data_IF_191080129350
#
_entry.id   IF_191080129350
#
_cell.length_a   1.000
_cell.length_b   1.000
_cell.length_c   1.000
_cell.angle_alpha   90.00
_cell.angle_beta   90.00
_cell.angle_gamma   90.00
#
_symmetry.space_group_name_H-M   'P 1'
#
loop_
_entity.id
_entity.type
_entity.pdbx_description
1 polymer ?
#
# COMPACT_ATOMS: atom_id res chain seq x y z
N UNK A 1 -46.00 18.56 -27.21
CA UNK A 1 -44.78 19.07 -28.02
C UNK A 1 -43.21 19.02 -27.19
N UNK A 2 -42.69 17.55 -27.22
CA UNK A 2 -41.38 17.12 -26.62
C UNK A 2 -40.76 16.21 -27.36
N UNK A 3 -40.88 16.09 -28.60
CA UNK A 3 -40.02 14.63 -29.32
C UNK A 3 -39.35 14.86 -30.40
N UNK A 4 -38.67 16.14 -29.85
CA UNK A 4 -37.56 16.45 -31.27
C UNK A 4 -36.20 16.73 -31.25
N UNK A 5 -35.72 16.03 -30.13
CA UNK A 5 -34.54 16.46 -29.58
C UNK A 5 -33.66 15.13 -29.50
N UNK A 6 -34.13 13.84 -29.61
CA UNK A 6 -33.86 12.71 -28.94
C UNK A 6 -33.00 11.82 -30.53
N UNK A 7 -33.12 12.76 -31.35
CA UNK A 7 -33.17 11.81 -32.84
C UNK A 7 -31.51 12.53 -33.24
N UNK A 8 -31.30 13.82 -32.29
CA UNK A 8 -29.76 14.33 -32.90
C UNK A 8 -28.65 13.75 -32.14
N UNK A 9 -28.54 13.06 -31.14
CA UNK A 9 -27.95 12.83 -30.05
C UNK A 9 -27.43 11.18 -30.62
N UNK A 10 -27.91 10.20 -31.54
CA UNK A 10 -27.48 8.81 -31.88
C UNK A 10 -26.45 9.88 -33.16
N UNK A 11 -26.89 10.31 -33.62
CA UNK A 11 -25.89 10.60 -35.09
C UNK A 11 -24.48 10.51 -34.40
N UNK A 12 -23.83 11.33 -33.48
CA UNK A 12 -22.42 11.74 -33.26
C UNK A 12 -21.69 10.01 -32.15
N UNK A 13 -22.50 8.93 -32.44
CA UNK A 13 -22.09 8.10 -31.56
C UNK A 13 -21.50 6.95 -32.67
N UNK A 14 -21.49 7.15 -34.41
CA UNK A 14 -21.18 6.41 -35.35
C UNK A 14 -19.47 6.56 -35.79
N UNK A 15 -18.66 7.63 -35.33
CA UNK A 15 -18.00 8.07 -36.15
C UNK A 15 -16.27 7.55 -35.02
N UNK A 16 -16.51 6.87 -34.15
CA UNK A 16 -15.03 6.29 -33.91
C UNK A 16 -14.69 5.08 -33.44
N UNK A 17 -15.14 4.07 -34.68
CA UNK A 17 -14.87 2.85 -34.84
C UNK A 17 -14.51 3.41 -36.32
N UNK A 18 -12.86 3.57 -36.55
CA UNK A 18 -12.14 3.12 -37.94
C UNK A 18 -11.30 2.46 -37.30
N UNK A 19 -11.11 0.91 -37.53
CA UNK A 19 -9.54 0.08 -37.79
C UNK A 19 -9.10 0.49 -38.18
N UNK A 20 -8.03 1.13 -37.97
CA UNK A 20 -6.85 1.61 -39.03
C UNK A 20 -5.52 0.86 -39.03
N UNK A 21 -6.16 -0.55 -39.83
CA UNK A 21 -5.34 -1.15 -40.65
C UNK A 21 -3.60 -1.87 -39.89
N UNK A 22 -3.97 -3.28 -39.75
CA UNK A 22 -2.55 -3.62 -40.20
C UNK A 22 -1.30 -3.34 -40.79
N UNK A 23 0.12 -3.59 -40.50
CA UNK A 23 1.45 -3.61 -41.45
C UNK A 23 2.10 -2.75 -40.91
N UNK A 24 3.29 -3.50 -40.16
CA UNK A 24 4.63 -2.75 -40.88
C UNK A 24 5.59 -4.24 -40.06
N UNK A 25 6.01 -5.06 -40.74
CA UNK A 25 6.82 -6.11 -40.29
C UNK A 25 8.26 -5.65 -39.84
N UNK A 26 8.45 -5.03 -38.63
CA UNK A 26 9.99 -4.87 -38.32
C UNK A 26 10.58 -6.12 -37.92
N UNK A 27 11.92 -6.59 -38.50
CA UNK A 27 12.93 -7.30 -38.52
C UNK A 27 13.52 -7.53 -37.02
N UNK A 28 12.93 -8.68 -36.43
CA UNK A 28 13.52 -8.61 -34.70
C UNK A 28 14.66 -8.97 -34.96
N UNK A 29 15.58 -8.05 -33.90
CA UNK A 29 16.84 -8.14 -34.02
C UNK A 29 16.68 -8.74 -32.95
N UNK A 30 17.44 -10.10 -32.65
CA UNK A 30 18.01 -10.70 -31.15
C UNK A 30 19.35 -9.73 -31.25
N UNK A 31 19.13 -8.39 -30.14
CA UNK A 31 19.73 -8.08 -29.61
C UNK A 31 19.80 -9.10 -27.78
N UNK A 32 20.85 -9.93 -27.63
CA UNK A 32 21.16 -9.90 -26.12
C UNK A 32 20.37 -9.61 -24.87
N UNK A 33 19.65 -10.07 -24.30
CA UNK A 33 18.95 -9.99 -23.46
C UNK A 33 19.95 -9.95 -22.57
N UNK A 34 20.77 -9.30 -22.28
CA UNK A 34 21.75 -8.79 -20.54
C UNK A 34 20.27 -8.09 -20.03
N UNK A 35 19.91 -8.30 -18.86
CA UNK A 35 19.26 -6.62 -17.77
C UNK A 35 19.62 -5.88 -17.68
N UNK A 36 19.63 -4.66 -18.37
CA UNK A 36 20.05 -3.04 -18.76
C UNK A 36 19.74 -2.81 -16.87
N UNK A 37 20.69 -3.12 -16.11
CA UNK A 37 20.89 -2.52 -15.03
C UNK A 37 20.44 -1.02 -14.98
N UNK A 38 19.09 -1.19 -14.49
CA UNK A 38 18.20 0.31 -14.33
C UNK A 38 19.35 1.14 -13.62
N UNK A 39 19.41 2.41 -14.29
CA UNK A 39 20.28 2.92 -13.67
C UNK A 39 19.89 3.92 -12.32
N UNK A 40 20.89 4.15 -11.11
CA UNK A 40 20.44 3.97 -9.75
C UNK A 40 19.18 4.92 -9.51
N UNK A 41 19.01 5.72 -10.57
CA UNK A 41 18.27 7.48 -10.75
C UNK A 41 16.94 6.21 -11.10
N UNK A 42 16.51 5.39 -11.80
CA UNK A 42 15.36 4.99 -12.02
C UNK A 42 14.70 4.37 -11.17
N UNK A 43 15.75 3.39 -10.05
CA UNK A 43 15.18 2.93 -9.28
C UNK A 43 14.31 3.47 -7.90
N UNK A 44 15.52 4.53 -7.92
CA UNK A 44 15.16 5.82 -6.56
C UNK A 44 13.65 6.24 -7.07
N UNK A 45 13.57 6.88 -8.45
CA UNK A 45 12.63 7.35 -8.51
C UNK A 45 11.35 6.17 -8.82
N UNK A 46 11.64 5.23 -8.74
CA UNK A 46 10.48 4.03 -9.14
C UNK A 46 10.41 3.87 -7.26
N UNK A 47 11.31 3.90 -6.49
CA UNK A 47 11.15 3.54 -4.82
C UNK A 47 9.92 4.62 -4.20
N UNK A 48 9.81 5.90 -4.73
CA UNK A 48 9.63 7.34 -4.62
C UNK A 48 8.33 6.94 -4.90
N UNK A 49 7.74 6.27 -6.15
CA UNK A 49 6.37 6.25 -6.68
C UNK A 49 5.71 4.90 -5.69
N UNK A 50 6.61 4.07 -5.52
CA UNK A 50 5.44 3.29 -4.93
C UNK A 50 5.39 3.46 -3.48
N UNK A 51 6.15 4.53 -2.47
CA UNK A 51 6.83 4.43 -1.47
C UNK A 51 4.98 6.04 -1.30
N UNK A 52 4.71 6.71 -2.74
CA UNK A 52 3.76 7.37 -2.76
C UNK A 52 2.29 6.51 -3.41
N UNK A 53 2.39 5.34 -3.81
CA UNK A 53 1.43 4.98 -3.87
C UNK A 53 0.70 3.92 -2.41
N UNK A 54 1.93 3.59 -1.80
CA UNK A 54 1.67 2.72 -0.69
C UNK A 54 0.98 4.09 0.27
N UNK A 55 1.55 5.24 -0.07
CA UNK A 55 1.05 6.21 1.08
C UNK A 55 -0.72 6.59 0.53
N UNK A 56 -0.90 6.85 -0.62
CA UNK A 56 -2.00 6.83 -1.73
C UNK A 56 -3.21 5.68 -1.03
N UNK A 57 -2.58 4.73 -0.77
CA UNK A 57 -3.60 3.30 -0.28
C UNK A 57 -4.01 3.07 0.97
N UNK A 58 -3.04 3.52 1.97
CA UNK A 58 -2.88 4.07 3.87
C UNK A 58 -3.94 5.08 4.05
N UNK A 59 -3.76 6.07 2.80
CA UNK A 59 -4.84 7.22 2.92
C UNK A 59 -6.60 6.97 2.54
N UNK A 60 -6.58 5.97 1.88
CA UNK A 60 -7.80 5.32 1.45
C UNK A 60 -8.63 4.24 2.78
N UNK A 61 -7.76 3.38 3.81
CA UNK A 61 -8.31 2.85 4.84
C UNK A 61 -7.75 3.87 6.09
N UNK A 62 -8.94 3.75 6.76
CA UNK A 62 -8.55 5.00 7.96
C UNK A 62 -8.03 4.22 8.94
N UNK A 63 -7.87 2.64 9.05
CA UNK A 63 -7.37 1.83 9.90
C UNK A 63 -5.62 1.92 9.40
N UNK A 64 -5.53 2.05 8.68
CA UNK A 64 -4.17 1.90 8.20
C UNK A 64 -3.57 3.54 8.21
N UNK A 65 -4.28 4.30 7.98
CA UNK A 65 -3.74 5.67 7.98
C UNK A 65 -3.72 6.00 9.54
N UNK A 66 -4.73 5.60 10.43
CA UNK A 66 -4.35 5.22 12.13
C UNK A 66 -3.16 4.89 12.51
N UNK A 67 -2.80 3.82 12.06
CA UNK A 67 -1.62 3.07 12.18
C UNK A 67 -0.10 3.55 12.36
N UNK A 68 -0.48 4.52 10.91
CA UNK A 68 0.39 4.91 10.29
C UNK A 68 1.13 6.25 10.98
N UNK A 69 -0.02 7.17 11.48
CA UNK A 69 0.07 8.05 12.62
C UNK A 69 0.78 7.78 13.52
N UNK A 70 0.24 6.58 14.09
CA UNK A 70 0.62 6.08 15.64
C UNK A 70 1.81 6.03 15.39
N UNK A 71 2.42 5.23 14.55
CA UNK A 71 3.79 5.21 14.33
C UNK A 71 4.71 5.80 13.85
N UNK A 72 4.04 7.01 13.19
CA UNK A 72 4.90 8.66 12.87
C UNK A 72 4.91 9.20 14.14
N UNK A 73 3.52 9.03 15.72
CA UNK A 73 4.30 9.56 16.82
C UNK A 73 5.61 8.93 17.12
N UNK A 74 6.01 7.63 17.09
CA UNK A 74 7.27 7.07 17.56
C UNK A 74 8.72 8.01 17.54
N UNK A 75 9.56 8.62 18.57
CA UNK A 75 10.47 9.38 18.46
C UNK A 75 11.58 8.48 17.32
N UNK A 76 11.82 7.29 17.73
CA UNK A 76 12.76 6.66 16.92
C UNK A 76 12.38 6.70 15.61
N UNK A 77 11.47 6.42 14.78
CA UNK A 77 10.69 5.88 13.44
C UNK A 77 10.87 7.83 12.97
N UNK A 78 10.57 8.08 14.21
CA UNK A 78 10.70 10.14 13.60
C UNK A 78 11.84 10.37 13.03
N UNK A 79 13.07 10.39 13.76
CA UNK A 79 14.11 10.23 13.80
C UNK A 79 15.03 9.41 13.04
N UNK A 80 14.53 8.80 12.19
CA UNK A 80 15.34 7.74 11.22
C UNK A 80 14.27 8.24 10.36
N UNK A 81 12.91 8.48 10.05
CA UNK A 81 12.52 8.97 8.81
C UNK A 81 13.31 10.56 8.43
N UNK A 82 13.35 11.52 9.73
CA UNK A 82 14.00 12.09 9.43
C UNK A 82 15.65 12.68 8.94
N UNK A 83 16.63 11.18 9.45
CA UNK A 83 17.70 10.96 8.32
C UNK A 83 17.76 10.41 7.11
N UNK A 84 16.82 10.30 6.80
CA UNK A 84 16.38 9.96 5.69
C UNK A 84 16.05 11.05 4.24
N UNK A 85 14.91 11.76 5.23
CA UNK A 85 14.71 13.18 4.10
C UNK A 85 15.84 13.71 4.40
N UNK A 86 16.71 14.01 5.09
CA UNK A 86 18.22 14.69 5.39
C UNK A 86 19.40 14.06 4.54
N UNK A 87 19.22 12.64 4.41
CA UNK A 87 19.99 12.26 3.33
C UNK A 87 20.11 13.11 2.21
N UNK A 88 21.47 13.22 1.46
CA UNK A 88 21.86 13.90 0.34
C UNK A 88 20.59 13.46 -1.02
N UNK A 89 20.81 12.29 -1.48
CA UNK A 89 19.57 11.53 -2.14
C UNK A 89 18.30 12.09 -2.26
N UNK A 90 18.08 12.20 -0.85
CA UNK A 90 16.55 12.48 -1.02
C UNK A 90 16.39 13.86 -1.31
N UNK A 91 17.22 14.89 -0.75
CA UNK A 91 17.17 16.61 -0.95
C UNK A 91 17.68 16.53 -2.51
N UNK A 92 18.55 15.56 -3.38
CA UNK A 92 18.65 15.43 -4.41
C UNK A 92 17.49 14.90 -5.58
N UNK A 93 16.58 14.37 -5.03
CA UNK A 93 15.36 14.03 -5.31
C UNK A 93 14.50 14.88 -5.49
N UNK A 94 14.48 15.52 -4.35
CA UNK A 94 13.29 16.61 -4.09
C UNK A 94 13.45 18.22 -5.12
N UNK A 95 14.56 17.79 -4.70
CA UNK A 95 15.15 19.22 -5.64
C UNK A 95 14.70 19.35 -7.19
N UNK A 96 14.60 18.07 -7.78
CA UNK A 96 14.26 17.74 -8.75
C UNK A 96 12.77 17.88 -9.19
N UNK A 97 12.12 17.14 -7.86
CA UNK A 97 10.84 17.14 -8.06
C UNK A 97 10.37 18.84 -7.68
N UNK A 98 10.93 19.60 -7.31
CA UNK A 98 10.86 21.01 -6.80
C UNK A 98 10.75 21.54 -8.24
N UNK A 99 11.80 21.30 -9.21
CA UNK A 99 12.19 21.75 -10.75
C UNK A 99 10.73 21.46 -11.52
N UNK A 100 10.09 20.34 -10.94
CA UNK A 100 8.77 19.95 -12.09
C UNK A 100 7.82 20.84 -11.83
N UNK A 101 7.11 21.55 -12.51
CA UNK A 101 6.37 22.67 -13.15
C UNK A 101 5.05 22.02 -12.38
N UNK A 102 4.81 20.29 -12.82
CA UNK A 102 3.56 19.69 -12.48
C UNK A 102 3.20 19.72 -10.83
N UNK A 103 4.31 19.71 -10.58
CA UNK A 103 5.09 19.45 -8.86
C UNK A 103 4.72 20.66 -8.47
N UNK A 104 5.27 21.75 -8.82
CA UNK A 104 5.15 23.28 -8.28
C UNK A 104 3.91 23.81 -8.34
N UNK A 105 3.19 23.66 -9.24
CA UNK A 105 1.54 23.91 -9.64
C UNK A 105 0.64 23.23 -8.69
N UNK A 106 1.11 22.10 -8.12
CA UNK A 106 0.18 21.25 -7.45
C UNK A 106 0.75 21.46 -5.39
N UNK A 107 1.59 22.19 -5.58
CA UNK A 107 2.23 22.46 -4.54
C UNK A 107 1.98 23.99 -3.83
N UNK A 108 1.53 24.67 -5.69
CA UNK A 108 0.90 25.97 -5.24
C UNK A 108 -0.15 25.98 -5.03
N UNK A 109 -1.54 25.20 -5.75
CA UNK A 109 -2.60 24.99 -5.52
C UNK A 109 -2.69 24.22 -4.30
N UNK A 110 -2.11 23.31 -3.49
CA UNK A 110 -2.29 22.71 -2.31
C UNK A 110 -2.00 23.77 -1.53
N UNK A 111 -1.09 24.73 -1.33
CA UNK A 111 -0.71 25.74 -0.32
C UNK A 111 -1.55 26.81 -0.05
N UNK A 112 -2.07 27.42 -1.85
CA UNK A 112 -3.84 28.07 -1.59
C UNK A 112 -4.96 27.18 -0.87
N UNK A 113 -5.24 25.95 -1.08
CA UNK A 113 -6.41 25.18 -0.45
C UNK A 113 -6.06 25.26 1.01
N UNK A 114 -4.74 25.42 1.34
CA UNK A 114 -4.37 25.53 3.10
C UNK A 114 -4.02 26.91 3.75
N UNK A 115 -4.06 27.91 2.41
CA UNK A 115 -4.56 29.56 3.19
C UNK A 115 -5.79 29.66 3.21
N UNK A 116 -6.74 29.01 2.87
CA UNK A 116 -7.89 28.91 2.96
C UNK A 116 -8.15 28.38 4.04
N UNK A 117 -8.58 28.67 5.07
CA UNK A 117 -9.27 28.78 6.72
C UNK A 117 -10.70 27.50 6.48
N UNK A 118 -11.31 27.87 5.79
CA UNK A 118 -12.64 26.99 5.51
C UNK A 118 -12.37 25.69 5.01
N UNK A 119 -11.13 25.62 3.85
CA UNK A 119 -10.75 24.24 3.39
C UNK A 119 -10.09 23.88 4.57
N UNK A 120 -8.78 24.09 5.22
CA UNK A 120 -8.30 23.97 6.14
C UNK A 120 -9.04 23.25 7.69
N UNK A 121 -9.69 23.91 7.69
CA UNK A 121 -10.77 23.31 8.98
C UNK A 121 -11.70 22.06 8.03
N UNK A 122 -12.03 21.94 7.06
CA UNK A 122 -12.74 20.98 6.96
C UNK A 122 -11.39 20.05 6.30
N UNK A 123 -10.43 19.92 5.71
CA UNK A 123 -9.31 18.71 5.68
C UNK A 123 -8.86 18.42 7.16
N UNK A 124 -9.12 19.48 8.10
CA UNK A 124 -8.94 19.01 9.65
C UNK A 124 -9.73 18.14 10.31
N UNK A 125 -11.30 18.41 10.04
CA UNK A 125 -12.28 18.01 10.59
C UNK A 125 -12.31 16.39 9.83
N UNK A 126 -11.86 16.31 8.69
CA UNK A 126 -12.10 15.05 7.95
C UNK A 126 -10.46 13.94 7.83
N UNK A 127 -9.67 14.59 8.62
CA UNK A 127 -8.83 14.04 9.24
C UNK A 127 -8.92 12.85 10.65
N UNK A 128 -9.46 14.27 11.26
CA UNK A 128 -10.15 13.81 12.58
C UNK A 128 -10.99 12.77 12.80
N UNK A 129 -11.53 13.11 11.72
CA UNK A 129 -12.80 12.10 11.37
C UNK A 129 -12.29 10.88 11.01
N UNK A 130 -11.45 10.48 10.30
CA UNK A 130 -10.78 9.19 9.39
C UNK A 130 -9.90 8.31 10.43
N UNK A 131 -9.28 9.48 11.69
CA UNK A 131 -8.45 9.00 12.21
C UNK A 131 -9.14 8.19 13.42
N UNK A 132 -10.32 8.85 13.68
CA UNK A 132 -11.19 8.65 14.86
C UNK A 132 -12.36 7.40 14.40
N UNK A 133 -12.51 7.60 13.59
CA UNK A 133 -13.02 5.97 13.13
C UNK A 133 -12.18 4.74 12.67
N UNK A 134 -11.13 5.06 12.02
CA UNK A 134 -9.74 4.16 12.11
C UNK A 134 -9.12 3.75 13.57
N UNK A 135 -8.82 4.67 14.25
CA UNK A 135 -8.98 4.22 15.96
C UNK A 135 -10.34 2.89 16.10
N UNK A 136 -10.60 3.82 16.19
CA UNK A 136 -12.42 2.64 16.89
C UNK A 136 -12.49 1.19 15.78
N UNK A 137 -12.11 1.36 14.79
CA UNK A 137 -12.03 -0.02 14.07
C UNK A 137 -10.76 -0.73 14.46
N UNK A 138 -9.53 -0.46 14.71
CA UNK A 138 -8.56 -1.11 15.02
C UNK A 138 -8.80 -1.28 16.66
N UNK A 139 -9.21 -0.54 17.66
CA UNK A 139 -9.97 -1.07 19.21
C UNK A 139 -11.09 -2.29 18.87
N UNK A 140 -11.66 -1.95 18.30
CA UNK A 140 -13.02 -3.24 17.86
C UNK A 140 -11.73 -4.69 17.52
N UNK A 141 -10.58 -4.25 16.53
CA UNK A 141 -9.91 -5.33 15.42
C UNK A 141 -9.39 -6.35 17.07
N UNK A 142 -8.65 -5.43 17.61
CA UNK A 142 -7.68 -5.80 18.94
C UNK A 142 -8.77 -6.19 19.72
N UNK A 143 -9.87 -5.99 20.36
CA UNK A 143 -10.40 -6.75 21.06
C UNK A 143 -10.90 -8.07 20.43
N UNK A 144 -11.42 -7.75 19.01
CA UNK A 144 -12.18 -9.12 18.44
C UNK A 144 -10.83 -10.41 18.66
N UNK A 145 -9.71 -9.63 18.34
CA UNK A 145 -8.22 -10.46 17.68
C UNK A 145 -8.16 -11.09 19.41
N UNK A 146 -8.01 -10.51 20.47
CA UNK A 146 -8.17 -11.00 22.02
C UNK A 146 -8.91 -11.58 22.64
N UNK A 147 -10.36 -11.40 22.05
CA UNK A 147 -11.13 -12.79 22.13
C UNK A 147 -10.76 -13.77 21.45
N UNK A 148 -10.35 -13.95 19.98
CA UNK A 148 -10.18 -15.01 19.43
C UNK A 148 -8.87 -15.75 19.84
N UNK A 149 -7.60 -14.69 20.71
CA UNK A 149 -7.08 -15.46 21.08
C UNK A 149 -7.06 -16.09 22.39
N UNK A 150 -7.88 -15.60 23.50
CA UNK A 150 -8.14 -15.68 24.78
C UNK A 150 -8.83 -17.13 24.20
N UNK A 151 -9.78 -17.44 23.33
CA UNK A 151 -10.30 -18.67 23.14
C UNK A 151 -9.86 -19.45 22.65
N UNK A 152 -8.81 -19.77 22.13
CA UNK A 152 -7.85 -20.45 21.70
C UNK A 152 -7.15 -20.62 22.88
N UNK A 153 -6.85 -19.79 23.68
CA UNK A 153 -5.63 -20.52 24.73
C UNK A 153 -6.85 -21.14 26.01
N UNK A 154 -7.72 -20.76 26.11
CA UNK A 154 -8.90 -21.31 27.46
C UNK A 154 -9.41 -22.95 26.70
N UNK A 155 -9.48 -23.25 25.08
CA UNK A 155 -10.25 -23.69 24.53
C UNK A 155 -9.15 -24.95 24.46
N UNK A 156 -8.61 -26.27 24.51
CA UNK A 156 -7.66 -26.63 24.29
C UNK A 156 -8.15 -27.56 23.59
N UNK A 157 -10.04 -27.65 22.75
CA UNK A 157 -10.59 -28.30 21.45
C UNK A 157 -10.24 -27.81 20.51
N UNK A 158 -9.91 -26.12 20.45
CA UNK A 158 -9.77 -25.31 19.13
C UNK A 158 -8.41 -25.50 18.89
N UNK A 159 -7.38 -25.50 19.88
CA UNK A 159 -6.00 -25.76 20.09
C UNK A 159 -5.66 -27.16 19.29
N UNK A 160 -6.39 -28.13 20.04
CA UNK A 160 -6.06 -29.58 19.34
C UNK A 160 -6.56 -29.49 17.84
N UNK A 161 -7.95 -29.01 17.34
CA UNK A 161 -7.95 -29.17 16.32
C UNK A 161 -7.35 -28.08 15.44
N UNK A 162 -6.90 -27.06 15.62
CA UNK A 162 -5.77 -26.33 15.28
C UNK A 162 -4.56 -26.87 14.78
N UNK A 163 -3.93 -27.71 15.52
CA UNK A 163 -3.04 -28.44 15.83
C UNK A 163 -3.12 -29.88 14.64
N UNK A 164 -4.28 -29.96 14.82
CA UNK A 164 -4.67 -31.40 13.81
C UNK A 164 -4.80 -30.96 12.54
N UNK A 165 -5.56 -29.66 12.32
CA UNK A 165 -5.00 -29.06 11.00
C UNK A 165 -4.09 -28.53 10.15
N UNK A 166 -3.09 -28.15 11.09
CA UNK A 166 -1.64 -28.16 10.89
C UNK A 166 -1.21 -29.47 10.30
N UNK A 167 -1.32 -30.93 11.19
CA UNK A 167 -1.10 -31.70 10.82
C UNK A 167 -1.54 -32.82 9.50
N UNK A 168 -2.65 -32.47 9.17
CA UNK A 168 -3.33 -32.76 8.09
C UNK A 168 -3.30 -31.84 7.00
N UNK A 169 -2.39 -32.59 5.61
CA UNK A 169 -1.50 -31.97 4.90
C UNK A 169 -2.52 -31.54 3.65
N UNK A 170 -3.79 -32.47 3.53
CA UNK A 170 -4.51 -31.84 2.30
C UNK A 170 -5.64 -31.06 3.02
N UNK A 171 -5.64 -30.62 4.37
CA UNK A 171 -6.63 -29.54 4.69
C UNK A 171 -5.81 -28.26 4.68
N UNK A 172 -4.02 -28.35 5.25
CA UNK A 172 -3.20 -27.53 4.87
C UNK A 172 -3.44 -26.89 3.22
N UNK A 173 -3.31 -28.20 1.94
CA UNK A 173 -3.56 -27.97 0.97
C UNK A 173 -4.87 -26.90 0.30
N UNK A 174 -6.14 -27.67 1.40
CA UNK A 174 -7.23 -26.69 0.62
C UNK A 174 -7.08 -25.13 1.41
N UNK A 175 -6.36 -25.06 2.59
CA UNK A 175 -6.17 -23.42 3.13
C UNK A 175 -4.94 -22.84 2.38
N UNK A 176 -4.16 -23.19 1.85
CA UNK A 176 -3.08 -23.04 0.85
C UNK A 176 -3.76 -22.71 -0.44
N UNK A 177 -4.32 -23.40 -0.93
CA UNK A 177 -5.17 -23.25 -2.10
C UNK A 177 -6.37 -21.74 -2.17
N UNK A 178 -6.81 -21.25 -0.97
CA UNK A 178 -7.45 -20.11 -0.74
C UNK A 178 -6.93 -18.93 -1.11
N UNK A 179 -7.47 -17.90 -1.69
CA UNK A 179 -7.01 -17.03 -2.69
C UNK A 179 -6.51 -15.55 -1.29
N UNK A 180 -7.47 -16.07 -0.49
CA UNK A 180 -6.88 -14.94 0.89
C UNK A 180 -5.55 -15.77 1.36
N UNK A 181 -5.19 -16.93 1.66
CA UNK A 181 -4.23 -17.57 2.36
C UNK A 181 -3.43 -17.60 1.26
N UNK A 182 -3.45 -17.51 -0.19
CA UNK A 182 -2.25 -17.43 -1.07
C UNK A 182 -1.51 -16.21 -1.49
N UNK A 183 -2.26 -14.23 -1.04
CA UNK A 183 -2.45 -13.76 -0.85
C UNK A 183 -1.49 -13.06 0.22
N UNK A 184 -2.04 -13.67 1.63
CA UNK A 184 -1.01 -13.55 2.76
C UNK A 184 0.26 -14.07 2.29
N UNK A 185 0.52 -15.66 2.08
CA UNK A 185 1.56 -16.53 1.86
C UNK A 185 2.39 -15.35 1.07
N UNK A 186 2.02 -14.77 -0.36
CA UNK A 186 2.77 -14.44 -1.11
C UNK A 186 2.96 -13.22 -0.43
N UNK A 187 2.53 -12.52 0.66
CA UNK A 187 3.14 -11.34 1.32
C UNK A 187 4.22 -11.73 2.19
N UNK A 188 3.86 -12.85 2.95
CA UNK A 188 4.71 -13.61 4.36
C UNK A 188 6.26 -13.91 3.54
N UNK A 189 5.88 -14.30 1.97
CA UNK A 189 7.21 -14.76 1.30
C UNK A 189 7.83 -13.85 1.09
N UNK A 190 7.34 -12.70 0.48
CA UNK A 190 8.48 -11.30 0.32
C UNK A 190 8.88 -10.42 1.89
N UNK A 191 7.90 -10.71 2.71
CA UNK A 191 8.71 -10.72 3.92
C UNK A 191 9.98 -11.50 4.46
N UNK A 192 10.09 -12.78 4.34
CA UNK A 192 11.11 -13.53 4.57
C UNK A 192 12.40 -13.42 3.56
N UNK A 193 11.81 -12.97 2.82
CA UNK A 193 13.16 -12.63 1.63
C UNK A 193 13.46 -11.07 2.18
N UNK A 194 13.30 -10.18 2.60
CA UNK A 194 13.45 -9.20 3.50
C UNK A 194 14.61 -9.72 4.33
N UNK A 195 15.90 -9.22 4.00
CA UNK A 195 16.86 -9.20 5.47
C UNK A 195 16.75 -8.85 6.45
N UNK A 196 15.97 -7.67 6.48
CA UNK A 196 15.40 -6.81 7.93
C UNK A 196 14.49 -7.83 8.69
N UNK A 197 13.45 -8.31 8.24
CA UNK A 197 12.10 -8.68 9.01
C UNK A 197 12.58 -9.86 9.27
N UNK A 198 13.43 -10.68 8.27
CA UNK A 198 14.64 -12.20 9.05
C UNK A 198 14.94 -11.69 9.97
N UNK A 199 15.96 -11.01 10.19
CA UNK A 199 16.49 -10.42 11.62
C UNK A 199 15.32 -9.68 12.92
N UNK A 200 14.59 -9.42 12.48
CA UNK A 200 13.24 -9.16 13.40
C UNK A 200 12.39 -10.42 13.70
N UNK A 201 12.02 -11.46 13.40
CA UNK A 201 11.77 -12.96 13.34
C UNK A 201 12.40 -13.69 14.03
N UNK A 202 14.21 -13.66 13.66
CA UNK A 202 14.86 -14.46 14.60
C UNK A 202 14.76 -13.33 16.33
N UNK A 203 14.60 -12.28 16.42
CA UNK A 203 14.77 -11.75 17.61
C UNK A 203 13.26 -12.39 18.60
N UNK A 204 12.22 -12.26 17.35
CA UNK A 204 10.79 -12.48 18.44
C UNK A 204 11.07 -14.20 18.53
N UNK A 205 11.39 -15.18 17.76
CA UNK A 205 11.74 -16.82 17.75
C UNK A 205 12.87 -16.89 19.41
N UNK A 206 13.40 -15.74 19.70
CA UNK A 206 14.62 -15.65 20.89
C UNK A 206 14.06 -15.39 21.66
N UNK A 207 13.07 -14.85 21.42
CA UNK A 207 12.01 -14.14 22.80
C UNK A 207 10.90 -15.10 23.19
N UNK A 208 10.78 -15.56 22.16
CA UNK A 208 9.60 -17.02 22.49
C UNK A 208 10.25 -18.17 23.48
N UNK A 209 12.01 -18.68 22.83
CA UNK A 209 12.43 -19.69 23.16
C UNK A 209 12.92 -19.21 24.87
N UNK A 210 13.26 -18.00 25.07
CA UNK A 210 13.71 -17.18 26.17
C UNK A 210 12.49 -17.36 27.67
N UNK A 211 11.50 -17.17 26.42
CA UNK A 211 9.99 -17.47 27.97
C UNK A 211 8.90 -18.29 28.48
N UNK A 212 10.03 -19.75 27.76
CA UNK A 212 8.99 -21.65 27.76
C UNK A 212 10.06 -21.88 28.66
#
# INVERSE_FOLDING_TARGET
>A
MLSSNFLLLSLLLLLLLSPTSAGLFSKKKKDDDEPKKLSKKDQAAQDVMMGMQGMQQAAQDPAMLAQLMKDMQDPEMMAEAKKMMESKDFKKQMKKLEKDPHYKAAMDQASKAFEDPRTAGMMTAKAEQMIREGGAQLDKMQQDMASAMQTMQSDPRVMKEMQDLMKDPEALKQMLNDPQVKAYMSQVEELMQDPNAKRQMEQLANQFKAGL
#
